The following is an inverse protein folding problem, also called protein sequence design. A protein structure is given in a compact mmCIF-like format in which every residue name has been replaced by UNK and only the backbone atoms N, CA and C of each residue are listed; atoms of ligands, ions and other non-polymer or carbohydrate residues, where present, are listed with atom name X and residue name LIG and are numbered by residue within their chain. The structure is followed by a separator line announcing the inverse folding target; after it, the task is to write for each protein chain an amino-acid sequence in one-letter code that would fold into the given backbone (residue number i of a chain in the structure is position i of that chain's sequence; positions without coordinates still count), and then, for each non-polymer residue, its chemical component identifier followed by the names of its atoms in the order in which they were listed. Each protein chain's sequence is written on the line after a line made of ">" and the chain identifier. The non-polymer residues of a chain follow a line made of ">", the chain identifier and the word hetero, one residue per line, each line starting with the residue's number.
data_IF_469587837871
#
_entry.id   IF_469587837871
#
_cell.length_a   1.000
_cell.length_b   1.000
_cell.length_c   1.000
_cell.angle_alpha   90.00
_cell.angle_beta   90.00
_cell.angle_gamma   90.00
#
_symmetry.space_group_name_H-M   'P 1'
#
loop_
_entity.id
_entity.type
_entity.pdbx_description
1 polymer ?
#
# COMPACT_ATOMS: atom_id res chain seq x y z
N UNK A 1 -19.54 -9.57 9.35
CA UNK A 1 -19.34 -7.68 9.34
C UNK A 1 -20.07 -7.27 10.52
N UNK A 2 -19.77 -6.46 11.24
CA UNK A 2 -20.22 -6.13 13.02
C UNK A 2 -21.52 -5.01 12.29
N UNK A 3 -21.89 -4.26 12.91
CA UNK A 3 -23.08 -3.18 12.63
C UNK A 3 -22.25 -1.71 12.98
N UNK A 4 -21.28 -1.91 13.60
CA UNK A 4 -20.67 -0.74 13.48
C UNK A 4 -19.58 -0.78 11.96
N UNK A 5 -19.15 -1.77 11.32
CA UNK A 5 -18.43 -1.44 9.88
C UNK A 5 -19.23 -1.03 8.87
N UNK A 6 -20.73 -1.77 8.52
CA UNK A 6 -22.01 -1.25 8.29
C UNK A 6 -22.07 0.47 8.23
N UNK A 7 -21.67 1.04 9.43
CA UNK A 7 -22.30 2.82 9.62
C UNK A 7 -21.41 3.13 9.13
N UNK A 8 -19.79 2.69 9.40
CA UNK A 8 -19.27 3.57 8.75
C UNK A 8 -18.40 3.97 7.37
N UNK A 9 -18.53 2.38 6.63
CA UNK A 9 -18.57 2.24 5.29
C UNK A 9 -19.02 3.65 4.22
N UNK A 10 -20.14 4.27 4.30
CA UNK A 10 -20.64 5.26 3.66
C UNK A 10 -20.30 6.40 4.10
N UNK A 11 -19.98 6.62 5.42
CA UNK A 11 -19.34 7.78 5.70
C UNK A 11 -17.92 8.16 4.99
N UNK A 12 -16.80 7.03 5.30
CA UNK A 12 -15.54 6.89 5.06
C UNK A 12 -15.70 6.89 3.49
N UNK A 13 -16.39 6.46 2.67
CA UNK A 13 -16.64 6.79 1.26
C UNK A 13 -16.54 8.01 0.83
N UNK A 14 -17.71 8.84 1.25
CA UNK A 14 -18.03 9.85 1.11
C UNK A 14 -16.86 10.92 1.26
N UNK A 15 -15.94 10.63 2.52
CA UNK A 15 -15.28 11.43 3.31
C UNK A 15 -13.91 11.62 2.20
N UNK A 16 -13.44 10.42 1.51
CA UNK A 16 -12.43 9.76 0.52
C UNK A 16 -12.44 10.44 -0.57
N UNK A 17 -13.84 10.55 -1.15
CA UNK A 17 -13.80 10.95 -2.70
C UNK A 17 -14.01 12.57 -2.47
N UNK A 18 -14.30 13.23 -1.55
CA UNK A 18 -14.51 14.41 -1.53
C UNK A 18 -13.09 14.50 -1.25
N UNK A 19 -12.00 14.17 -0.27
CA UNK A 19 -10.93 14.92 0.00
C UNK A 19 -9.84 14.49 -1.95
N UNK A 20 -10.35 13.45 -2.38
CA UNK A 20 -9.83 13.18 -3.49
C UNK A 20 -10.36 13.75 -4.66
N UNK A 21 -11.02 14.48 -4.53
CA UNK A 21 -11.65 15.49 -5.50
C UNK A 21 -10.99 16.71 -5.37
N UNK A 22 -10.80 17.23 -4.33
CA UNK A 22 -10.41 18.39 -3.84
C UNK A 22 -8.57 18.31 -4.19
N UNK A 23 -8.13 17.19 -3.97
CA UNK A 23 -6.54 16.52 -4.48
C UNK A 23 -6.40 17.16 -5.88
N UNK A 24 -8.01 16.75 -6.94
CA UNK A 24 -7.16 16.69 -8.05
C UNK A 24 -7.69 18.22 -8.74
N UNK A 25 -8.47 18.77 -7.91
CA UNK A 25 -9.08 19.91 -8.12
C UNK A 25 -8.04 21.49 -8.17
N UNK A 26 -7.05 20.59 -7.20
CA UNK A 26 -6.03 21.47 -6.25
C UNK A 26 -4.78 21.21 -7.05
N UNK A 27 -4.63 20.00 -8.37
CA UNK A 27 -3.47 19.67 -9.15
C UNK A 27 -2.72 18.93 -7.99
N UNK A 28 -2.27 18.80 -7.08
CA UNK A 28 -1.63 17.88 -5.64
C UNK A 28 -1.49 16.13 -6.29
N UNK A 29 -2.52 16.00 -7.14
CA UNK A 29 -2.53 14.76 -8.00
C UNK A 29 -1.42 14.61 -8.74
N UNK A 30 -0.45 12.89 -8.92
CA UNK A 30 0.66 13.12 -9.47
C UNK A 30 -0.20 12.09 -11.25
N UNK A 31 -0.75 12.74 -12.11
CA UNK A 31 -1.57 12.02 -13.25
C UNK A 31 -0.91 12.03 -14.75
N UNK A 32 0.60 12.59 -14.24
CA UNK A 32 1.06 12.95 -16.22
C UNK A 32 1.53 11.56 -16.70
N UNK A 33 1.04 11.27 -17.76
CA UNK A 33 0.92 10.80 -18.55
C UNK A 33 0.10 9.58 -18.60
N UNK A 34 -1.14 10.37 -18.05
CA UNK A 34 -2.16 8.92 -17.79
C UNK A 34 -3.45 9.39 -18.58
N UNK A 35 -4.80 9.10 -18.57
CA UNK A 35 -6.27 9.15 -19.27
C UNK A 35 -6.82 10.34 -18.31
N UNK A 36 -6.40 10.15 -16.83
CA UNK A 36 -6.79 10.46 -15.83
C UNK A 36 -6.79 11.95 -15.77
N UNK A 37 -5.81 12.83 -16.14
CA UNK A 37 -5.18 14.23 -16.61
C UNK A 37 -7.08 14.80 -17.01
N UNK A 38 -7.40 13.99 -17.93
CA UNK A 38 -8.84 14.49 -18.76
C UNK A 38 -10.00 14.77 -17.15
N UNK A 39 -10.87 15.77 -17.23
CA UNK A 39 -11.28 15.62 -16.07
C UNK A 39 -12.69 14.76 -16.16
N UNK A 40 -12.83 14.85 -17.24
CA UNK A 40 -14.25 13.67 -17.74
C UNK A 40 -14.03 12.22 -17.22
N UNK A 41 -12.81 11.66 -17.96
CA UNK A 41 -12.50 10.76 -17.72
C UNK A 41 -12.56 10.32 -16.06
N UNK A 42 -11.31 11.54 -15.49
CA UNK A 42 -11.60 11.02 -14.04
C UNK A 42 -12.67 11.26 -13.25
N UNK A 43 -13.65 12.08 -13.53
CA UNK A 43 -14.94 11.82 -13.06
C UNK A 43 -15.88 10.74 -13.45
N UNK A 44 -15.67 10.11 -14.36
CA UNK A 44 -15.75 8.56 -14.64
C UNK A 44 -15.34 8.02 -14.18
N UNK A 45 -13.70 8.31 -13.56
CA UNK A 45 -13.39 6.72 -12.14
C UNK A 45 -13.96 6.87 -10.86
N UNK A 46 -14.36 8.62 -10.41
CA UNK A 46 -15.18 8.61 -9.31
C UNK A 46 -16.28 8.22 -9.61
N UNK A 47 -17.37 8.37 -10.52
CA UNK A 47 -18.44 7.70 -10.47
C UNK A 47 -18.21 6.35 -10.32
N UNK A 48 -17.20 5.36 -11.31
CA UNK A 48 -17.23 4.12 -10.94
C UNK A 48 -17.05 3.65 -9.44
N UNK A 49 -15.97 4.06 -9.06
CA UNK A 49 -15.44 4.15 -7.63
C UNK A 49 -16.87 4.04 -6.60
N UNK A 50 -17.33 5.23 -6.58
CA UNK A 50 -18.81 5.37 -5.78
C UNK A 50 -19.75 4.26 -5.97
N UNK A 51 -20.24 3.77 -7.19
CA UNK A 51 -20.93 2.77 -6.88
C UNK A 51 -20.70 1.28 -6.66
N UNK A 52 -19.14 1.39 -6.80
CA UNK A 52 -19.11 -0.19 -5.85
C UNK A 52 -19.10 -0.18 -4.94
N UNK A 53 -19.34 -1.54 -4.06
CA UNK A 53 -19.61 -1.71 -2.44
C UNK A 53 -18.17 -1.49 -2.11
N UNK A 54 -18.12 -0.34 -1.11
CA UNK A 54 -16.61 -0.63 -0.51
C UNK A 54 -16.74 -1.27 0.95
N UNK A 55 -15.88 -2.75 1.24
CA UNK A 55 -15.98 -3.56 2.67
C UNK A 55 -14.36 -2.43 3.34
N UNK A 56 -14.70 -1.61 4.14
CA UNK A 56 -13.80 -1.13 4.68
C UNK A 56 -13.39 -1.99 5.64
N UNK A 57 -12.28 -2.45 6.56
CA UNK A 57 -11.81 -3.30 7.85
C UNK A 57 -11.11 -2.55 8.34
N UNK A 58 -12.02 -2.54 9.60
CA UNK A 58 -11.79 -1.62 10.83
C UNK A 58 -11.32 -2.50 11.76
N UNK A 59 -10.03 -2.43 12.27
CA UNK A 59 -9.64 -3.27 13.12
C UNK A 59 -9.55 -1.85 14.17
N UNK A 60 -9.62 -2.67 15.90
CA UNK A 60 -9.08 -1.68 16.66
C UNK A 60 -7.16 -1.76 16.89
N UNK A 61 -6.89 -0.04 16.58
CA UNK A 61 -5.58 -0.17 16.78
C UNK A 61 -5.14 -1.11 18.43
N UNK A 62 -3.85 -1.87 17.91
CA UNK A 62 -3.19 -2.19 19.18
C UNK A 62 -3.80 -1.71 20.34
N UNK A 63 -4.38 -2.53 21.37
CA UNK A 63 -4.26 -2.09 22.65
C UNK A 63 -3.07 -1.59 23.52
N UNK A 64 -1.87 -1.98 23.23
CA UNK A 64 -0.84 -1.97 24.22
C UNK A 64 0.94 -2.13 23.06
N UNK A 65 1.47 -2.02 23.41
CA UNK A 65 2.63 -1.86 22.78
C UNK A 65 3.06 -3.12 22.95
N UNK A 66 2.56 -4.16 23.68
CA UNK A 66 2.83 -5.30 23.94
C UNK A 66 2.35 -5.99 22.31
N UNK A 67 1.40 -5.59 21.66
CA UNK A 67 0.69 -6.07 20.52
C UNK A 67 1.58 -5.98 19.35
N UNK A 68 1.80 -4.46 19.47
CA UNK A 68 3.25 -4.06 18.19
C UNK A 68 4.23 -4.21 18.34
N UNK A 69 4.77 -5.39 19.52
CA UNK A 69 6.10 -6.23 19.73
C UNK A 69 5.82 -7.04 19.42
N UNK A 70 4.62 -8.26 19.76
CA UNK A 70 4.10 -9.44 19.08
C UNK A 70 4.28 -9.69 17.63
N UNK A 71 3.43 -8.32 17.01
CA UNK A 71 3.54 -8.35 15.52
C UNK A 71 4.65 -7.87 15.10
N UNK A 72 5.52 -7.10 15.30
CA UNK A 72 6.83 -7.41 14.79
C UNK A 72 7.79 -8.28 15.19
N UNK A 73 8.02 -8.95 16.40
CA UNK A 73 8.80 -10.47 16.87
C UNK A 73 8.23 -11.38 15.72
N UNK A 74 7.23 -11.26 15.09
CA UNK A 74 6.70 -12.06 14.27
C UNK A 74 7.31 -12.24 12.89
N UNK A 75 7.99 -10.63 12.19
CA UNK A 75 8.52 -10.18 11.40
C UNK A 75 10.28 -10.17 11.64
N UNK A 76 10.39 -10.08 12.70
CA UNK A 76 11.65 -10.85 12.92
C UNK A 76 12.36 -12.31 12.67
N UNK A 77 11.17 -13.31 13.18
CA UNK A 77 11.50 -14.38 12.51
C UNK A 77 10.90 -14.96 10.91
N UNK A 78 9.80 -14.09 10.67
CA UNK A 78 9.48 -14.09 9.35
C UNK A 78 9.37 -12.94 8.29
N UNK A 79 11.40 -12.71 8.32
CA UNK A 79 11.66 -11.42 7.59
C UNK A 79 11.20 -11.82 5.75
N UNK A 80 10.93 -10.44 5.52
CA UNK A 80 10.17 -10.27 3.85
C UNK A 80 11.84 -10.89 2.95
N UNK A 81 12.69 -10.48 3.26
CA UNK A 81 14.45 -11.18 3.03
C UNK A 81 15.35 -11.71 4.05
N UNK A 82 15.48 -12.90 3.89
CA UNK A 82 16.13 -13.62 5.41
C UNK A 82 17.57 -13.19 4.79
N UNK A 83 18.89 -12.64 6.45
CA UNK A 83 19.65 -12.10 6.15
C UNK A 83 20.70 -12.65 5.59
N UNK A 84 20.59 -13.88 5.29
CA UNK A 84 21.57 -14.92 4.09
C UNK A 84 21.39 -14.98 2.88
N UNK A 85 20.49 -14.10 2.20
CA UNK A 85 20.19 -13.67 1.41
C UNK A 85 20.72 -12.42 0.78
N UNK A 86 21.03 -11.44 1.88
CA UNK A 86 22.08 -10.32 1.64
C UNK A 86 23.42 -10.97 0.92
N UNK A 87 23.85 -10.45 -0.18
CA UNK A 87 24.80 -10.63 -0.69
C UNK A 87 25.93 -9.77 -0.71
N UNK A 88 25.69 -8.25 -0.18
CA UNK A 88 26.23 -7.46 -0.48
C UNK A 88 25.63 -6.21 0.07
N UNK A 89 26.22 -5.51 0.57
CA UNK A 89 25.38 -3.86 0.80
C UNK A 89 26.16 -2.41 0.96
N UNK A 90 26.59 -1.90 -0.69
CA UNK A 90 27.69 -0.74 -0.48
C UNK A 90 26.74 0.34 -1.50
N UNK A 91 27.50 1.33 -1.24
CA UNK A 91 26.93 3.02 -1.70
C UNK A 91 25.52 3.12 -2.36
N UNK A 92 24.61 2.57 -1.20
CA UNK A 92 23.38 2.89 -0.43
C UNK A 92 22.78 1.89 -1.85
N UNK A 93 23.47 0.67 -2.12
CA UNK A 93 22.38 -0.48 -3.01
C UNK A 93 22.76 -1.71 -1.76
N UNK A 94 21.64 -2.69 -1.77
CA UNK A 94 21.84 -3.50 -1.32
C UNK A 94 21.87 -5.05 -2.83
N UNK A 95 22.55 -5.69 -2.52
CA UNK A 95 22.86 -6.71 -3.38
C UNK A 95 21.94 -8.01 -2.43
N UNK A 96 20.79 -8.49 -2.93
CA UNK A 96 20.45 -10.39 -2.34
C UNK A 96 20.29 -11.26 -3.14
N UNK A 97 19.82 -12.53 -3.21
CA UNK A 97 19.43 -13.64 -3.90
C UNK A 97 18.04 -13.65 -3.69
N UNK A 98 17.53 -14.12 -4.13
CA UNK A 98 15.83 -14.54 -4.00
C UNK A 98 15.28 -15.83 -5.06
N UNK A 99 14.79 -16.60 -4.27
CA UNK A 99 14.30 -17.79 -5.73
C UNK A 99 13.03 -17.13 -6.21
N UNK A 100 12.92 -17.40 -7.14
CA UNK A 100 11.91 -17.24 -8.23
C UNK A 100 10.90 -18.55 -8.70
N UNK A 101 9.61 -18.08 -8.05
CA UNK A 101 8.64 -19.54 -7.69
C UNK A 101 8.17 -19.68 -9.00
N UNK A 102 7.92 -18.88 -10.10
CA UNK A 102 7.78 -19.01 -11.56
C UNK A 102 8.61 -19.90 -12.25
N UNK A 103 10.17 -20.12 -12.16
CA UNK A 103 11.09 -21.01 -12.79
C UNK A 103 11.67 -21.67 -11.67
N UNK A 104 11.63 -21.71 -10.32
CA UNK A 104 12.06 -22.34 -9.53
C UNK A 104 13.95 -21.78 -9.83
N UNK A 105 14.35 -20.66 -10.26
CA UNK A 105 15.96 -20.58 -10.36
C UNK A 105 15.91 -19.44 -9.26
N UNK A 106 17.05 -19.38 -8.54
CA UNK A 106 17.85 -18.38 -7.81
C UNK A 106 18.46 -17.59 -8.71
N UNK A 107 17.78 -16.07 -8.38
CA UNK A 107 18.37 -14.37 -9.17
C UNK A 107 18.43 -13.88 -8.22
N UNK A 108 19.68 -12.97 -9.00
CA UNK A 108 20.00 -11.80 -8.19
C UNK A 108 19.31 -10.43 -8.47
N UNK A 109 19.27 -9.37 -7.48
CA UNK A 109 18.50 -8.33 -7.46
C UNK A 109 19.06 -7.22 -6.57
N UNK A 110 19.35 -5.95 -7.36
CA UNK A 110 19.93 -5.10 -6.46
C UNK A 110 18.79 -4.22 -6.27
N UNK A 111 18.79 -3.63 -5.29
CA UNK A 111 17.61 -2.62 -4.78
C UNK A 111 18.39 -1.15 -4.02
N UNK A 112 17.87 -0.10 -4.58
CA UNK A 112 18.60 1.22 -3.87
C UNK A 112 17.70 1.67 -2.92
N UNK A 113 18.20 2.12 -1.74
CA UNK A 113 17.35 2.57 -0.84
C UNK A 113 17.26 4.25 -1.54
N UNK A 114 16.10 4.71 -1.44
CA UNK A 114 16.06 6.15 -1.61
C UNK A 114 15.88 6.19 -0.39
N UNK A 115 16.35 7.72 -0.14
CA UNK A 115 16.46 8.10 1.34
C UNK A 115 15.00 8.70 1.32
N UNK A 116 14.68 8.26 2.95
CA UNK A 116 13.10 8.92 3.14
C UNK A 116 13.11 10.01 3.49
#
# INVERSE_FOLDING_TARGET
>A
MSVYEKRIMPRFRSLFLIALKKLYNDNELYFKGTEYQNPKVFQNLINRIFKKEWIVYIKESFKNSDSVIEYLAKYTHRIAISNHRILDVRNGNAHFSYRDYKDNKKKLRLCRFMDL
#
